data_IF_632010661041
#
_entry.id   IF_632010661041
#
_cell.length_a   1.000
_cell.length_b   1.000
_cell.length_c   1.000
_cell.angle_alpha   90.00
_cell.angle_beta   90.00
_cell.angle_gamma   90.00
#
_symmetry.space_group_name_H-M   'P 1'
#
loop_
_entity.id
_entity.type
_entity.pdbx_description
1 polymer ?
#
# COMPACT_ATOMS: atom_id res chain seq x y z
N UNK A 1 -1.13 22.75 -22.90
CA UNK A 1 -0.91 22.12 -21.34
C UNK A 1 -1.64 20.90 -21.19
N UNK A 2 -0.94 19.38 -21.67
CA UNK A 2 -1.51 18.24 -21.11
C UNK A 2 -1.56 17.19 -21.61
N UNK A 3 -0.65 16.12 -21.34
CA UNK A 3 -0.26 15.17 -22.24
C UNK A 3 -0.77 14.04 -21.91
N UNK A 4 -1.74 13.84 -21.96
CA UNK A 4 -2.47 12.49 -21.04
C UNK A 4 -2.57 11.67 -22.27
N UNK A 5 -2.58 12.01 -23.74
CA UNK A 5 -2.96 10.79 -24.39
C UNK A 5 -1.42 10.50 -24.84
N UNK A 6 -0.22 10.64 -23.97
CA UNK A 6 1.43 9.93 -24.34
C UNK A 6 1.19 8.77 -23.03
N UNK A 7 0.30 9.09 -22.20
CA UNK A 7 0.03 7.77 -20.60
C UNK A 7 -0.99 6.79 -21.46
N UNK A 8 -1.31 7.42 -22.19
CA UNK A 8 -2.62 6.52 -22.42
C UNK A 8 -1.99 5.06 -23.64
N UNK A 9 -1.32 5.78 -24.12
CA UNK A 9 -0.09 5.25 -25.02
C UNK A 9 0.40 4.25 -24.90
N UNK A 10 0.92 4.63 -23.81
CA UNK A 10 2.17 3.52 -22.68
C UNK A 10 1.81 2.67 -22.36
N UNK A 11 0.31 2.71 -21.26
CA UNK A 11 -0.74 1.85 -20.79
C UNK A 11 -1.48 0.71 -21.93
N UNK A 12 -1.25 1.08 -23.33
CA UNK A 12 -2.23 0.46 -23.80
C UNK A 12 -1.01 -0.63 -24.67
N UNK A 13 0.51 -0.08 -24.41
CA UNK A 13 1.33 -1.14 -24.99
C UNK A 13 1.96 -1.92 -24.02
N UNK A 14 1.89 -1.64 -23.04
CA UNK A 14 1.89 -2.82 -21.71
C UNK A 14 1.87 -4.51 -22.70
N UNK A 15 0.62 -4.53 -22.40
CA UNK A 15 0.45 -6.02 -22.71
C UNK A 15 1.12 -7.05 -23.86
N UNK A 16 1.68 -6.16 -24.95
CA UNK A 16 2.05 -6.65 -26.13
C UNK A 16 3.67 -7.36 -25.56
N UNK A 17 4.04 -6.86 -23.86
CA UNK A 17 5.23 -7.74 -23.17
C UNK A 17 4.94 -8.55 -22.31
N UNK A 18 3.47 -9.04 -22.65
CA UNK A 18 2.84 -9.98 -21.67
C UNK A 18 2.43 -11.43 -22.14
N UNK A 19 3.17 -11.59 -23.91
CA UNK A 19 2.24 -12.59 -24.71
C UNK A 19 3.40 -13.22 -24.89
N UNK A 20 4.69 -13.08 -24.01
CA UNK A 20 6.06 -13.98 -24.55
C UNK A 20 6.01 -15.09 -23.04
N UNK A 21 5.62 -15.14 -22.27
CA UNK A 21 6.00 -16.12 -20.86
C UNK A 21 4.54 -17.11 -21.24
N UNK A 22 4.79 -18.52 -21.01
CA UNK A 22 3.89 -19.48 -21.16
C UNK A 22 4.20 -20.51 -19.82
N UNK A 23 3.16 -20.93 -19.06
CA UNK A 23 2.00 -20.64 -18.01
C UNK A 23 2.43 -21.30 -16.54
N UNK A 24 2.05 -20.80 -15.73
CA UNK A 24 0.50 -20.40 -15.14
C UNK A 24 -0.19 -19.37 -15.37
N UNK A 25 -0.35 -18.18 -16.82
CA UNK A 25 -0.74 -17.54 -17.21
C UNK A 25 -1.65 -16.94 -15.85
N UNK A 26 -2.45 -16.83 -15.22
CA UNK A 26 -3.16 -16.29 -14.52
C UNK A 26 -2.86 -15.84 -13.16
N UNK A 27 -2.03 -16.93 -12.63
CA UNK A 27 -1.18 -16.54 -11.46
C UNK A 27 -0.03 -15.85 -11.33
N UNK A 28 0.68 -15.72 -12.90
CA UNK A 28 1.69 -15.17 -13.26
C UNK A 28 1.29 -13.48 -13.46
N UNK A 29 0.39 -13.37 -13.93
CA UNK A 29 -0.16 -11.94 -14.64
C UNK A 29 -0.70 -11.59 -13.02
N UNK A 30 -1.16 -12.38 -12.32
CA UNK A 30 -2.05 -11.15 -10.95
C UNK A 30 -0.77 -11.61 -10.45
N UNK A 31 0.22 -12.52 -9.77
CA UNK A 31 1.52 -11.84 -8.78
C UNK A 31 2.84 -11.22 -9.76
N UNK A 32 2.73 -10.84 -10.98
CA UNK A 32 3.13 -10.05 -11.71
C UNK A 32 2.37 -8.52 -11.33
N UNK A 33 1.43 -7.99 -11.29
CA UNK A 33 0.45 -7.38 -10.96
C UNK A 33 0.31 -6.76 -9.56
N UNK A 34 -0.03 -7.92 -8.92
CA UNK A 34 0.14 -7.71 -7.63
C UNK A 34 1.57 -7.16 -7.29
N UNK A 35 2.68 -7.52 -7.69
CA UNK A 35 3.93 -7.06 -6.95
C UNK A 35 4.29 -5.62 -8.32
N UNK A 36 3.58 -5.11 -8.86
CA UNK A 36 3.73 -4.01 -9.38
C UNK A 36 3.12 -2.84 -8.44
N UNK A 37 1.71 -3.23 -8.10
CA UNK A 37 0.92 -2.33 -7.23
C UNK A 37 1.83 -2.07 -5.98
N UNK A 38 2.53 -3.32 -5.46
CA UNK A 38 2.83 -3.19 -4.11
C UNK A 38 4.31 -2.43 -4.00
N UNK A 39 5.19 -2.34 -5.11
CA UNK A 39 6.03 -1.55 -5.38
C UNK A 39 5.62 0.12 -5.93
N UNK A 40 4.46 0.27 -6.53
CA UNK A 40 4.14 1.20 -6.74
C UNK A 40 3.45 2.42 -5.92
N UNK A 41 2.56 1.55 -4.99
CA UNK A 41 1.49 1.74 -3.82
C UNK A 41 2.89 2.63 -2.74
N UNK A 42 4.06 2.51 -2.15
CA UNK A 42 4.68 3.82 -0.90
C UNK A 42 5.18 4.64 -2.15
N UNK A 43 5.34 4.74 -3.25
CA UNK A 43 5.51 6.14 -3.96
C UNK A 43 3.92 7.19 -3.81
N UNK A 44 3.00 6.39 -4.89
CA UNK A 44 1.45 6.88 -4.24
C UNK A 44 1.62 8.01 -3.03
N UNK A 45 1.71 6.74 -1.85
CA UNK A 45 1.58 7.17 -0.58
C UNK A 45 2.37 8.46 -0.73
N UNK A 46 3.66 8.51 -0.69
CA UNK A 46 4.65 9.70 -0.50
C UNK A 46 4.41 10.60 -1.52
N UNK A 47 3.56 10.93 -2.43
CA UNK A 47 3.28 11.89 -3.23
C UNK A 47 2.01 12.51 -2.79
N UNK A 48 1.02 11.80 -2.01
CA UNK A 48 -0.07 11.91 -1.33
C UNK A 48 0.02 12.25 0.10
N UNK A 49 1.07 12.37 0.65
CA UNK A 49 1.88 12.88 1.88
C UNK A 49 2.27 14.18 1.12
N UNK A 50 3.07 14.18 0.82
CA UNK A 50 3.70 15.62 -0.04
C UNK A 50 2.26 16.40 -0.76
N UNK A 51 1.75 15.92 -1.21
CA UNK A 51 0.28 17.16 -1.62
C UNK A 51 -0.12 17.42 -0.54
N UNK A 52 -0.57 16.79 0.36
CA UNK A 52 -1.40 17.12 1.71
C UNK A 52 -0.61 17.97 2.73
N UNK A 53 0.95 17.60 2.68
CA UNK A 53 1.91 18.84 3.43
C UNK A 53 1.24 20.29 2.63
N UNK A 54 2.09 20.28 1.23
CA UNK A 54 1.83 21.63 0.72
C UNK A 54 -0.15 21.87 1.41
N UNK A 55 -1.01 21.45 1.21
CA UNK A 55 -1.82 21.67 1.38
C UNK A 55 -2.64 22.44 2.98
N UNK A 56 -1.60 21.78 3.95
CA UNK A 56 -1.82 22.69 4.93
C UNK A 56 -0.62 23.69 4.95
N UNK A 57 0.33 24.15 4.50
CA UNK A 57 1.25 24.98 4.55
C UNK A 57 0.93 26.00 3.44
N UNK A 58 -0.08 26.08 2.81
CA UNK A 58 -1.18 27.15 2.33
C UNK A 58 -2.30 27.20 3.08
N UNK A 59 -2.67 26.73 3.56
CA UNK A 59 -3.48 27.01 4.57
C UNK A 59 -3.03 28.16 5.72
N UNK A 60 -2.03 28.02 6.46
CA UNK A 60 -1.23 28.63 7.59
C UNK A 60 -0.91 29.87 7.17
N UNK A 61 -0.31 30.00 5.58
CA UNK A 61 0.33 31.69 5.32
C UNK A 61 -1.24 32.46 4.98
N UNK A 62 -2.53 31.79 4.75
CA UNK A 62 -3.91 32.63 4.10
C UNK A 62 -4.16 32.60 6.09
N UNK A 63 -3.82 33.12 7.16
CA UNK A 63 -4.28 33.11 8.40
C UNK A 63 -4.67 34.57 8.92
N UNK A 64 -4.12 36.00 7.96
CA UNK A 64 -4.09 37.02 8.52
C UNK A 64 -4.89 38.05 8.59
N UNK A 65 -6.61 37.44 8.02
CA UNK A 65 -7.27 37.66 7.82
C UNK A 65 -8.92 36.98 8.65
N UNK A 66 -9.50 37.69 9.61
CA UNK A 66 -10.15 37.35 10.57
C UNK A 66 -11.60 36.58 9.45
N UNK A 67 -11.64 36.97 8.43
CA UNK A 67 -12.42 35.91 7.09
C UNK A 67 -11.77 34.55 7.09
N UNK A 68 -10.66 35.13 6.73
CA UNK A 68 -9.56 33.64 6.26
C UNK A 68 -9.01 32.94 7.45
N UNK A 69 -9.45 32.87 9.05
CA UNK A 69 -9.15 32.39 10.15
C UNK A 69 -9.98 31.08 10.19
N UNK A 70 -11.27 31.84 9.54
CA UNK A 70 -12.90 30.75 9.55
C UNK A 70 -12.34 29.79 8.30
N UNK A 71 -12.13 30.31 7.33
CA UNK A 71 -11.81 29.24 5.88
C UNK A 71 -10.49 28.65 6.50
N UNK A 72 -9.62 29.29 7.36
CA UNK A 72 -8.55 28.01 8.32
C UNK A 72 -9.32 27.36 8.83
N UNK A 73 -9.54 27.37 10.24
CA UNK A 73 -9.83 26.40 10.84
C UNK A 73 -10.67 25.60 10.32
N UNK A 74 -11.88 25.22 9.48
CA UNK A 74 -12.37 24.63 8.52
C UNK A 74 -11.43 23.40 7.52
N UNK A 75 -10.48 24.24 7.28
CA UNK A 75 -9.48 23.72 6.12
C UNK A 75 -8.61 22.38 7.11
N UNK A 76 -7.82 22.62 8.80
CA UNK A 76 -7.60 21.74 9.61
C UNK A 76 -8.40 20.70 9.83
N UNK A 77 -9.47 21.23 10.20
CA UNK A 77 -10.06 19.68 10.45
C UNK A 77 -10.68 19.24 8.90
N UNK A 78 -10.59 19.49 7.84
CA UNK A 78 -10.53 18.64 6.89
C UNK A 78 -9.54 18.31 6.16
N UNK A 79 -8.01 18.44 6.66
CA UNK A 79 -6.89 18.10 6.98
C UNK A 79 -6.85 16.79 7.74
N UNK A 80 -7.27 16.98 9.23
CA UNK A 80 -7.17 15.88 10.18
C UNK A 80 -7.57 14.68 9.28
N UNK A 81 -9.24 14.60 8.84
CA UNK A 81 -10.06 14.19 8.77
C UNK A 81 -9.51 13.14 7.25
N UNK A 82 -8.96 13.88 6.68
CA UNK A 82 -7.92 13.18 5.32
C UNK A 82 -6.67 11.75 5.91
N UNK A 83 -6.46 12.89 6.88
CA UNK A 83 -4.91 11.81 7.59
C UNK A 83 -6.20 10.45 8.24
N UNK A 84 -7.19 10.64 9.14
CA UNK A 84 -7.84 9.61 10.18
C UNK A 84 -8.07 8.57 8.84
N UNK A 85 -9.08 8.91 7.64
CA UNK A 85 -9.40 8.16 6.69
C UNK A 85 -8.79 7.82 6.14
N UNK A 86 -7.14 7.72 6.11
CA UNK A 86 -6.33 7.15 5.00
C UNK A 86 -5.27 6.14 5.53
N UNK A 87 -5.29 6.59 7.50
CA UNK A 87 -4.80 5.77 8.55
C UNK A 87 -5.84 4.24 8.67
N UNK A 88 -6.85 4.94 9.27
CA UNK A 88 -7.93 4.05 9.35
C UNK A 88 -8.16 2.84 8.51
N UNK A 89 -8.14 3.28 6.99
CA UNK A 89 -8.19 2.04 5.84
C UNK A 89 -7.20 0.92 6.51
N UNK A 90 -5.80 1.54 6.33
CA UNK A 90 -4.74 0.71 6.59
C UNK A 90 -4.97 -0.03 7.56
N UNK A 91 -5.05 0.46 8.20
CA UNK A 91 -4.99 -0.08 9.88
C UNK A 91 -6.26 -1.35 9.67
N UNK A 92 -7.29 -1.01 8.98
CA UNK A 92 -8.61 -1.89 9.35
C UNK A 92 -7.96 -3.03 7.84
N UNK A 93 -7.62 -2.42 6.77
CA UNK A 93 -6.88 -3.48 5.98
C UNK A 93 -5.77 -4.65 6.27
N UNK A 94 -5.10 -3.66 7.46
CA UNK A 94 -3.88 -4.80 7.91
C UNK A 94 -4.75 -6.03 8.79
N UNK A 95 -5.76 -5.42 9.83
CA UNK A 95 -6.23 -6.25 10.85
C UNK A 95 -7.29 -7.50 9.80
N UNK A 96 -7.67 -7.05 8.76
CA UNK A 96 -8.62 -7.94 7.52
C UNK A 96 -7.64 -8.78 7.28
N UNK A 97 -6.36 -8.70 6.48
CA UNK A 97 -5.50 -9.72 5.94
C UNK A 97 -5.16 -10.43 6.95
N UNK A 98 -4.98 -10.02 8.19
CA UNK A 98 -4.07 -10.93 9.30
C UNK A 98 -5.11 -11.85 9.80
N UNK A 99 -5.76 -11.76 10.02
CA UNK A 99 -7.45 -12.40 10.47
C UNK A 99 -8.31 -13.14 9.36
N UNK A 100 -7.84 -12.97 8.50
CA UNK A 100 -8.79 -14.07 7.32
C UNK A 100 -7.96 -14.49 6.35
N UNK A 101 -6.92 -13.91 6.28
CA UNK A 101 -6.15 -14.11 5.22
C UNK A 101 -4.49 -14.70 5.64
N UNK A 102 -4.77 -15.48 7.44
CA UNK A 102 -3.22 -15.58 7.72
C UNK A 102 -1.96 -16.48 7.17
N UNK A 103 -1.15 -15.94 7.11
CA UNK A 103 0.44 -16.50 6.61
C UNK A 103 0.88 -17.32 6.90
N UNK A 104 1.14 -18.53 6.16
CA UNK A 104 1.41 -19.58 6.70
C UNK A 104 3.12 -19.46 6.95
N UNK A 105 3.36 -18.41 7.45
CA UNK A 105 4.98 -18.33 7.93
C UNK A 105 5.22 -19.22 8.83
N UNK A 106 4.19 -19.40 10.00
CA UNK A 106 4.87 -20.35 11.09
C UNK A 106 4.53 -21.99 10.86
N UNK A 107 4.97 -22.02 9.49
CA UNK A 107 5.14 -23.94 9.16
C UNK A 107 6.69 -23.75 8.72
N UNK A 108 7.16 -22.35 8.47
CA UNK A 108 8.54 -22.38 8.12
C UNK A 108 9.90 -22.42 9.31
N UNK A 109 9.91 -21.88 10.38
CA UNK A 109 10.56 -21.90 11.32
C UNK A 109 10.49 -22.75 12.49
N UNK A 110 9.88 -23.94 12.39
CA UNK A 110 10.66 -25.26 13.16
C UNK A 110 11.58 -25.17 12.67
N UNK A 111 12.85 -24.93 13.49
CA UNK A 111 14.13 -25.58 13.24
C UNK A 111 13.97 -27.46 13.28
N UNK A 112 14.80 -27.57 12.18
CA UNK A 112 14.50 -28.90 12.08
C UNK A 112 14.95 -30.28 13.20
N UNK A 113 15.72 -29.33 13.85
CA UNK A 113 16.28 -29.70 15.27
C UNK A 113 15.38 -29.32 16.77
N UNK A 114 14.17 -28.60 16.68
CA UNK A 114 13.61 -28.55 17.86
C UNK A 114 12.63 -30.06 17.57
N UNK A 115 12.76 -30.93 16.47
CA UNK A 115 11.70 -32.05 16.74
C UNK A 115 12.38 -32.91 17.88
N UNK A 116 11.48 -33.63 18.79
CA UNK A 116 12.22 -34.15 19.42
C UNK A 116 12.41 -35.43 18.24
N UNK A 117 13.73 -35.77 19.06
CA UNK A 117 14.08 -37.07 18.11
C UNK A 117 13.60 -37.84 19.43
N UNK A 118 12.99 -39.14 19.04
CA UNK A 118 12.25 -40.07 19.60
C UNK A 118 13.90 -41.47 19.85
N UNK A 119 14.24 -41.33 20.90
CA UNK A 119 15.11 -42.32 21.00
C UNK A 119 14.54 -43.86 21.24
N UNK A 120 14.69 -44.58 20.09
CA UNK A 120 14.60 -45.91 19.83
C UNK A 120 15.00 -47.12 20.71
N UNK A 121 15.65 -46.49 21.24
CA UNK A 121 16.97 -47.17 22.90
C UNK A 121 15.44 -47.17 24.49
N UNK A 122 15.12 -46.39 24.01
CA UNK A 122 13.77 -46.14 25.27
C UNK A 122 14.81 -45.83 26.68
N UNK A 123 15.75 -45.23 26.84
CA UNK A 123 16.05 -44.56 28.44
C UNK A 123 15.30 -42.98 28.84
N UNK A 124 14.37 -43.28 29.47
CA UNK A 124 13.57 -42.10 30.13
C UNK A 124 14.50 -40.94 30.65
#
# INVERSE_FOLDING_TARGET
MKNYKFLIFTIFFLPSFVFAADPPLFEDVLGNALGLVKNLFPILVALAVTYFLWGVIKYIRLSDNPEERIKGRDLMIHGIIAIFVMVSLWGLVGILVDTFFDSPDDLIIRNPDDVPQYDINGEL
#
